data_IF_752708886770
#
_entry.id   IF_752708886770
#
_cell.length_a   1.000
_cell.length_b   1.000
_cell.length_c   1.000
_cell.angle_alpha   90.00
_cell.angle_beta   90.00
_cell.angle_gamma   90.00
#
_symmetry.space_group_name_H-M   'P 1'
#
loop_
_entity.id
_entity.type
_entity.pdbx_description
1 polymer ?
#
# COMPACT_ATOMS: atom_id res chain seq x y z
N UNK A 1 -2.63 -21.12 20.08
CA UNK A 1 -2.62 -19.55 19.85
C UNK A 1 -1.25 -19.48 19.53
N UNK A 2 -0.83 -19.35 18.36
CA UNK A 2 1.18 -18.90 17.72
C UNK A 2 0.92 -17.50 18.25
N UNK A 3 1.73 -17.08 18.95
CA UNK A 3 2.27 -15.76 19.03
C UNK A 3 2.92 -15.13 17.92
N UNK A 4 1.94 -14.89 17.08
CA UNK A 4 2.56 -13.75 15.77
C UNK A 4 3.18 -12.42 16.11
N UNK A 5 4.53 -12.36 15.95
CA UNK A 5 4.78 -10.93 16.14
C UNK A 5 4.31 -9.96 15.30
N UNK A 6 3.07 -9.64 15.66
CA UNK A 6 2.53 -7.99 14.81
C UNK A 6 2.65 -7.00 15.76
N UNK A 7 3.03 -6.13 14.63
CA UNK A 7 2.72 -4.89 15.51
C UNK A 7 1.74 -4.48 15.80
N UNK A 8 1.09 -3.41 17.06
CA UNK A 8 0.09 -2.92 17.05
C UNK A 8 -0.47 -1.64 16.84
N UNK A 9 -1.35 -1.31 16.32
CA UNK A 9 -2.42 -0.36 15.88
C UNK A 9 -2.23 1.08 16.80
N UNK A 10 -1.39 1.03 17.66
CA UNK A 10 -0.66 2.22 18.30
C UNK A 10 0.67 2.15 17.35
N UNK A 11 1.43 1.50 16.63
CA UNK A 11 2.51 1.70 15.88
C UNK A 11 1.91 2.09 14.22
N UNK A 12 0.84 1.53 13.60
CA UNK A 12 0.15 1.62 12.62
C UNK A 12 -0.12 3.37 12.97
N UNK A 13 -0.93 3.40 13.96
CA UNK A 13 -1.27 5.29 13.89
C UNK A 13 -0.08 6.25 13.80
N UNK A 14 0.87 5.54 14.94
CA UNK A 14 2.09 6.63 14.69
C UNK A 14 2.62 6.89 13.05
N UNK A 15 2.71 5.57 12.14
CA UNK A 15 3.44 5.78 10.93
C UNK A 15 2.61 6.49 10.20
N UNK A 16 1.04 6.48 9.83
CA UNK A 16 0.16 7.17 9.30
C UNK A 16 0.01 8.28 9.93
N UNK A 17 0.07 8.82 10.70
CA UNK A 17 0.39 10.23 11.18
C UNK A 17 1.47 11.21 10.97
N UNK A 18 2.78 10.21 10.93
CA UNK A 18 3.54 10.66 10.59
C UNK A 18 3.95 10.31 8.71
N UNK A 19 3.57 9.51 7.95
CA UNK A 19 3.66 9.76 6.72
C UNK A 19 2.10 10.80 6.00
N UNK A 20 1.23 11.18 6.74
CA UNK A 20 0.65 12.21 6.12
C UNK A 20 0.88 13.46 6.33
N UNK A 21 1.35 13.72 7.67
CA UNK A 21 2.19 14.72 7.86
C UNK A 21 2.83 15.14 7.05
N UNK A 22 3.87 14.20 6.41
CA UNK A 22 4.67 14.62 5.37
C UNK A 22 4.16 15.17 4.13
N UNK A 23 3.20 14.48 3.93
CA UNK A 23 2.28 14.43 2.62
C UNK A 23 1.65 16.35 2.37
N UNK A 24 1.36 16.46 4.16
CA UNK A 24 0.24 17.89 3.57
C UNK A 24 1.27 18.61 3.67
N UNK A 25 2.85 18.66 4.10
CA UNK A 25 3.79 19.45 3.83
C UNK A 25 4.37 19.50 2.60
N UNK A 26 4.02 18.84 2.21
CA UNK A 26 4.50 18.81 0.46
C UNK A 26 3.05 19.07 -0.33
N UNK A 27 2.33 19.03 0.09
CA UNK A 27 0.60 18.94 -0.51
C UNK A 27 0.40 18.17 -1.70
N UNK A 28 0.16 16.59 -0.66
CA UNK A 28 0.10 15.32 -1.57
C UNK A 28 -1.26 15.06 -1.01
N UNK A 29 -2.19 14.28 -2.28
CA UNK A 29 -3.48 14.28 -1.86
C UNK A 29 -3.43 12.94 -1.55
N UNK A 30 -2.36 12.23 -2.45
CA UNK A 30 -2.03 10.36 -2.04
C UNK A 30 -1.01 10.31 -2.53
N UNK A 31 -0.16 9.13 -1.92
CA UNK A 31 0.74 7.93 -2.28
C UNK A 31 -0.01 6.92 -3.14
N UNK A 32 0.76 6.84 -4.27
CA UNK A 32 0.97 5.82 -4.90
C UNK A 32 2.07 4.56 -4.93
N UNK A 33 2.41 4.33 -4.01
CA UNK A 33 3.41 3.40 -3.56
C UNK A 33 3.42 1.69 -4.42
N UNK A 34 4.89 1.77 -5.10
CA UNK A 34 4.90 0.28 -5.39
C UNK A 34 6.08 -0.40 -5.02
N UNK A 35 5.51 -1.71 -5.01
CA UNK A 35 7.02 -2.65 -4.39
C UNK A 35 7.03 -3.55 -5.37
N UNK A 36 8.24 -4.37 -5.35
CA UNK A 36 8.20 -5.77 -5.88
C UNK A 36 8.80 -6.75 -5.26
N UNK A 37 9.13 -8.05 -5.33
CA UNK A 37 9.89 -8.92 -4.34
C UNK A 37 11.41 -8.96 -4.39
N UNK A 38 11.74 -8.51 -5.75
CA UNK A 38 13.51 -8.65 -6.11
C UNK A 38 13.86 -9.90 -5.20
N UNK A 39 14.97 -9.67 -5.13
CA UNK A 39 15.55 -10.70 -4.30
C UNK A 39 15.29 -10.68 -2.91
N UNK A 40 14.78 -11.69 -1.97
CA UNK A 40 14.15 -11.89 -0.88
C UNK A 40 13.48 -10.69 -0.23
N UNK A 41 12.61 -10.15 -0.97
CA UNK A 41 11.71 -9.05 -0.58
C UNK A 41 12.00 -7.57 -0.72
N UNK A 42 13.26 -7.56 -0.93
CA UNK A 42 13.94 -6.61 -0.73
C UNK A 42 13.01 -5.10 -0.86
N UNK A 43 12.60 -4.78 -2.43
CA UNK A 43 11.65 -3.47 -2.73
C UNK A 43 9.95 -3.63 -2.51
N UNK A 44 9.83 -4.10 -1.48
CA UNK A 44 8.45 -4.41 -0.49
C UNK A 44 8.29 -3.13 0.71
N UNK A 45 9.74 -2.84 0.65
CA UNK A 45 9.87 -1.86 2.74
C UNK A 45 8.78 -1.15 2.63
N UNK A 46 8.35 -0.16 1.67
CA UNK A 46 7.77 1.13 1.53
C UNK A 46 6.37 0.73 1.81
N UNK A 47 5.97 -0.45 0.89
CA UNK A 47 4.42 -1.33 0.79
C UNK A 47 3.96 -1.76 2.42
N UNK A 48 5.27 -2.91 3.19
CA UNK A 48 5.57 -3.53 3.97
C UNK A 48 5.21 -2.11 5.26
N UNK A 49 5.97 -1.15 5.23
CA UNK A 49 6.01 -0.04 6.46
C UNK A 49 4.40 -0.07 6.80
N UNK A 50 3.79 0.30 5.76
CA UNK A 50 2.15 0.96 5.59
C UNK A 50 0.73 -0.26 5.58
N UNK A 51 1.43 -1.33 4.89
CA UNK A 51 0.61 -2.69 5.46
C UNK A 51 0.70 -3.68 6.86
N UNK A 52 2.00 -3.82 6.84
CA UNK A 52 2.12 -5.12 6.99
C UNK A 52 2.07 -6.37 6.18
N UNK A 53 1.61 -6.05 4.73
CA UNK A 53 1.57 -7.16 3.79
C UNK A 53 3.01 -7.23 3.24
N UNK A 54 2.77 -8.35 2.97
CA UNK A 54 4.26 -9.39 2.20
C UNK A 54 4.89 -10.68 2.43
N UNK A 55 5.65 -11.02 1.98
CA UNK A 55 6.71 -12.09 2.20
C UNK A 55 5.92 -12.93 0.82
N UNK A 56 6.62 -14.10 0.68
CA UNK A 56 6.12 -15.02 -0.29
C UNK A 56 6.78 -14.53 -1.42
N UNK A 57 7.21 -13.45 -2.41
CA UNK A 57 7.54 -13.21 -3.82
C UNK A 57 6.34 -12.46 -3.70
N UNK A 58 5.44 -11.95 -3.51
CA UNK A 58 4.51 -10.62 -3.54
C UNK A 58 5.01 -9.38 -3.58
N UNK A 59 4.47 -8.85 -4.85
CA UNK A 59 4.40 -7.41 -5.47
C UNK A 59 3.09 -6.87 -5.81
N UNK A 60 3.31 -5.85 -5.86
CA UNK A 60 2.41 -4.55 -5.67
C UNK A 60 2.42 -3.21 -5.79
N UNK A 61 0.77 -2.61 -6.05
CA UNK A 61 0.88 -1.03 -5.29
C UNK A 61 -0.12 -1.24 -4.25
N UNK A 62 0.17 0.18 -3.35
CA UNK A 62 -0.40 0.72 -2.35
C UNK A 62 -0.95 2.16 -2.78
N UNK A 63 -2.34 1.97 -2.59
CA UNK A 63 -2.63 3.58 -2.85
C UNK A 63 -3.01 4.37 -1.39
N UNK A 64 -2.46 5.09 -1.04
CA UNK A 64 -2.44 5.31 0.43
C UNK A 64 -2.94 6.88 0.32
N UNK A 65 -4.14 7.32 0.79
CA UNK A 65 -4.74 8.48 0.71
C UNK A 65 -4.63 8.93 1.86
N UNK A 66 -4.45 11.14 1.89
CA UNK A 66 -3.82 11.60 2.59
C UNK A 66 -5.05 11.47 4.52
N UNK A 67 -6.61 10.53 3.57
CA UNK A 67 -7.37 10.61 4.72
C UNK A 67 -8.20 9.60 4.23
N UNK A 68 -8.93 8.24 5.07
CA UNK A 68 -9.19 7.29 5.08
C UNK A 68 -8.44 6.33 5.14
N UNK A 69 -9.12 4.79 4.47
CA UNK A 69 -8.13 2.99 4.73
C UNK A 69 -7.14 3.17 3.32
N UNK A 70 -6.39 2.93 3.36
CA UNK A 70 -5.28 2.65 2.15
C UNK A 70 -5.79 1.18 1.18
N UNK A 71 -5.70 1.51 -0.10
CA UNK A 71 -6.07 -0.26 -0.79
C UNK A 71 -4.66 -0.75 -1.34
N UNK A 72 -4.52 -2.28 -1.09
CA UNK A 72 -3.66 -2.82 -1.71
C UNK A 72 -3.70 -3.63 -3.06
N UNK A 73 -2.69 -3.56 -3.80
CA UNK A 73 -3.02 -3.92 -4.83
C UNK A 73 -2.07 -5.16 -4.97
N UNK A 74 -2.61 -6.65 -5.18
CA UNK A 74 -1.56 -7.57 -4.95
C UNK A 74 -1.79 -8.56 -6.60
N UNK A 75 -0.71 -9.40 -6.47
CA UNK A 75 -0.84 -10.35 -7.78
C UNK A 75 -2.21 -11.44 -8.54
N UNK A 76 -2.54 -11.82 -7.17
CA UNK A 76 -3.87 -12.39 -6.92
C UNK A 76 -4.74 -12.37 -5.86
N UNK A 77 -5.67 -11.79 -5.69
CA UNK A 77 -6.27 -12.32 -4.34
C UNK A 77 -7.11 -13.72 -3.95
N UNK A 78 -6.24 -14.52 -3.48
CA UNK A 78 -6.13 -15.52 -3.14
C UNK A 78 -6.83 -15.56 -1.98
N UNK A 79 -8.00 -16.35 -1.42
CA UNK A 79 -8.54 -16.21 0.06
C UNK A 79 -7.82 -16.67 1.01
N UNK A 80 -7.05 -17.51 0.94
CA UNK A 80 -6.25 -18.36 2.03
C UNK A 80 -4.85 -17.14 2.18
N UNK A 81 -3.89 -16.38 0.94
CA UNK A 81 -3.42 -15.57 1.19
C UNK A 81 -3.60 -14.39 2.27
N UNK A 82 -4.86 -13.92 1.36
CA UNK A 82 -5.37 -12.41 2.34
C UNK A 82 -5.94 -12.67 3.90
N UNK A 83 -6.49 -14.45 3.95
CA UNK A 83 -7.00 -14.45 5.22
C UNK A 83 -5.41 -14.28 6.13
N UNK A 84 -4.64 -15.22 5.46
CA UNK A 84 -3.52 -15.76 6.23
C UNK A 84 -3.07 -13.96 6.90
N UNK A 85 -2.56 -12.90 6.00
CA UNK A 85 -1.86 -11.69 6.61
C UNK A 85 -2.78 -11.29 7.44
N UNK A 86 -4.64 -11.02 7.26
CA UNK A 86 -5.13 -10.61 8.56
C UNK A 86 -4.80 -11.37 9.84
N UNK A 87 -5.12 -12.43 9.48
CA UNK A 87 -4.59 -13.41 10.43
C UNK A 87 -3.45 -12.80 11.06
N UNK A 88 -2.79 -12.36 10.52
CA UNK A 88 -1.04 -12.06 10.89
C UNK A 88 -1.43 -10.34 11.35
N UNK A 89 -2.63 -9.83 11.31
CA UNK A 89 -2.38 -8.28 11.74
C UNK A 89 -2.25 -7.33 10.64
N UNK A 90 -2.30 -7.73 9.48
CA UNK A 90 -2.52 -6.48 8.26
C UNK A 90 -3.20 -5.64 8.43
N UNK A 91 -2.74 -4.42 8.70
CA UNK A 91 -3.52 -3.09 8.20
C UNK A 91 -4.32 -2.87 7.30
N UNK A 92 -4.00 -3.43 5.94
CA UNK A 92 -5.23 -3.44 4.96
C UNK A 92 -6.58 -4.39 5.12
N UNK A 93 -7.87 -3.74 4.99
CA UNK A 93 -8.97 -4.13 4.70
C UNK A 93 -9.51 -4.63 3.01
N UNK A 94 -9.31 -3.34 2.37
CA UNK A 94 -9.42 -3.18 1.01
C UNK A 94 -8.22 -3.91 -0.36
N UNK A 95 -8.44 -5.31 -0.41
CA UNK A 95 -7.44 -6.25 -1.19
C UNK A 95 -7.95 -6.05 -2.70
N UNK A 96 -7.66 -5.46 -3.23
CA UNK A 96 -7.71 -5.44 -4.87
C UNK A 96 -6.72 -6.57 -5.68
N UNK A 97 -6.86 -7.32 -6.95
CA UNK A 97 -6.26 -8.15 -7.25
C UNK A 97 -5.77 -7.07 -8.83
N UNK A 98 -4.93 -7.23 -9.53
CA UNK A 98 -4.54 -7.41 -11.21
C UNK A 98 -5.83 -7.52 -11.86
N UNK A 99 -6.03 -6.89 -13.23
CA UNK A 99 -7.10 -7.10 -14.15
C UNK A 99 -6.13 -7.22 -15.30
N UNK A 100 -6.59 -7.85 -16.23
CA UNK A 100 -5.47 -8.91 -17.68
C UNK A 100 -4.31 -8.02 -17.64
N UNK A 101 -3.45 -8.71 -16.40
CA UNK A 101 -2.08 -9.00 -16.58
C UNK A 101 -1.44 -7.38 -15.87
N UNK A 102 -2.62 -6.49 -15.43
CA UNK A 102 -2.12 -5.18 -14.89
C UNK A 102 -2.52 -5.13 -13.67
N UNK A 103 -1.98 -4.37 -12.71
CA UNK A 103 -2.23 -3.46 -11.82
C UNK A 103 -2.99 -2.21 -12.29
N UNK A 104 -2.89 -1.51 -13.66
CA UNK A 104 -3.02 -0.04 -13.81
C UNK A 104 -4.62 0.04 -14.06
N UNK A 105 -5.24 -0.74 -14.92
CA UNK A 105 -6.95 -0.58 -14.43
C UNK A 105 -7.87 -0.52 -12.81
N UNK A 106 -7.43 -1.50 -12.12
CA UNK A 106 -7.98 -1.49 -11.16
C UNK A 106 -7.18 -0.97 -9.94
N UNK A 107 -6.25 0.00 -10.10
CA UNK A 107 -5.82 1.13 -9.33
C UNK A 107 -6.58 2.38 -9.99
N UNK A 108 -6.69 2.60 -11.01
CA UNK A 108 -7.45 3.60 -11.79
C UNK A 108 -8.71 3.63 -11.11
N UNK A 109 -9.85 2.64 -11.08
CA UNK A 109 -10.80 2.39 -10.76
C UNK A 109 -10.95 2.84 -9.09
N UNK A 110 -10.03 2.18 -8.12
CA UNK A 110 -9.49 3.08 -7.12
C UNK A 110 -9.90 4.40 -6.67
N UNK A 111 -8.51 5.01 -7.73
CA UNK A 111 -8.36 6.49 -7.60
C UNK A 111 -9.66 7.31 -7.95
N UNK A 112 -10.69 6.88 -8.81
CA UNK A 112 -11.93 7.22 -9.11
C UNK A 112 -12.45 7.23 -7.95
N UNK A 113 -13.00 5.87 -7.59
CA UNK A 113 -13.35 5.82 -6.22
C UNK A 113 -13.57 6.74 -4.87
N UNK A 114 -12.27 6.92 -5.09
CA UNK A 114 -11.63 8.18 -3.84
C UNK A 114 -11.93 9.63 -4.40
N UNK A 115 -12.33 9.79 -6.06
CA UNK A 115 -11.92 10.73 -5.81
C UNK A 115 -10.66 11.67 -6.32
N UNK A 116 -9.51 11.28 -6.49
CA UNK A 116 -8.21 11.23 -6.37
C UNK A 116 -7.84 11.44 -7.76
N UNK A 117 -8.40 11.44 -9.17
CA UNK A 117 -8.07 11.41 -9.99
C UNK A 117 -7.42 12.40 -11.33
N UNK A 118 -7.75 14.00 -10.62
CA UNK A 118 -7.01 15.25 -10.74
C UNK A 118 -6.21 15.70 -9.46
N UNK A 119 -5.71 14.52 -8.29
CA UNK A 119 -5.52 15.30 -7.55
C UNK A 119 -3.52 14.50 -7.17
N UNK A 120 -2.95 15.31 -6.28
CA UNK A 120 -1.68 15.56 -6.78
C UNK A 120 -1.13 14.01 -5.91
N UNK A 121 -0.46 12.88 -6.75
CA UNK A 121 0.17 11.88 -6.01
C UNK A 121 1.19 11.96 -6.13
N UNK A 122 1.69 11.40 -4.85
CA UNK A 122 3.18 11.11 -4.94
C UNK A 122 3.81 9.77 -5.06
N UNK A 123 4.72 9.59 -5.48
CA UNK A 123 5.41 8.19 -6.08
C UNK A 123 6.95 7.73 -5.40
N UNK A 124 6.87 7.57 -4.47
CA UNK A 124 8.14 7.53 -3.83
C UNK A 124 9.05 6.53 -4.46
N UNK A 125 10.50 7.43 -4.54
CA UNK A 125 11.50 7.04 -5.69
C UNK A 125 11.61 7.20 -6.75
N UNK A 126 10.33 7.62 -7.03
CA UNK A 126 10.39 8.65 -8.73
C UNK A 126 11.34 9.92 -8.28
N UNK A 127 12.21 10.35 -8.75
CA UNK A 127 13.08 11.50 -8.41
C UNK A 127 12.51 12.70 -9.38
N UNK A 128 12.40 14.12 -8.64
CA UNK A 128 11.77 14.91 -8.70
C UNK A 128 12.91 15.24 -10.08
N UNK A 129 12.14 14.84 -11.69
CA UNK A 129 12.36 15.82 -12.91
C UNK A 129 12.44 17.59 -12.72
N UNK A 130 13.71 18.21 -11.86
CA UNK A 130 13.55 19.81 -12.05
C UNK A 130 12.63 19.86 -13.41
N UNK A 131 11.55 21.13 -13.22
CA UNK A 131 11.37 21.52 -14.65
C UNK A 131 11.82 22.72 -14.39
#
# INVERSE_FOLDING_TARGET
MQNHLTLSLKERDRRYTLVRQSMRERGLDALLIWGHSGKWDWHMANVHYLSQVGGNGEEGFLVFPLEGDPSLFIWHRSLYQVNAWLEYGSWIKDFQSREDGSFVKPVVRVLKQLNLTQAKIGIPGLLEQDR
#
